data_IF_794457329885
#
_entry.id   IF_794457329885
#
_cell.length_a   1.000
_cell.length_b   1.000
_cell.length_c   1.000
_cell.angle_alpha   90.00
_cell.angle_beta   90.00
_cell.angle_gamma   90.00
#
_symmetry.space_group_name_H-M   'P 1'
#
loop_
_entity.id
_entity.type
_entity.pdbx_description
1 polymer ?
#
# COMPACT_ATOMS: atom_id res chain seq x y z
N UNK A 1 -3.39 17.84 2.01
CA UNK A 1 -4.26 19.39 2.11
C UNK A 1 -3.06 20.30 2.98
N UNK A 2 -3.33 21.47 2.52
CA UNK A 2 -2.00 22.50 2.95
C UNK A 2 -2.95 23.55 3.41
N UNK A 3 -3.03 24.27 4.91
CA UNK A 3 -3.69 25.52 5.18
C UNK A 3 -1.96 26.73 5.38
N UNK A 4 -2.64 27.64 4.33
CA UNK A 4 -1.97 28.39 3.63
C UNK A 4 -1.47 29.83 4.24
N UNK A 5 -1.50 30.91 4.79
CA UNK A 5 -1.84 32.23 4.85
C UNK A 5 -1.64 32.97 4.05
N UNK A 6 -0.99 32.97 2.48
CA UNK A 6 -1.22 33.50 1.76
C UNK A 6 -0.77 32.77 0.34
N UNK A 7 -0.83 33.13 -0.99
CA UNK A 7 -0.62 32.35 -1.81
C UNK A 7 0.94 32.32 -1.80
N UNK A 8 1.18 30.85 -2.38
CA UNK A 8 2.16 29.95 -1.89
C UNK A 8 2.69 28.96 -3.07
N UNK A 9 3.79 28.79 -3.72
CA UNK A 9 3.99 27.45 -4.41
C UNK A 9 4.48 26.34 -3.46
N UNK A 10 3.52 25.31 -3.51
CA UNK A 10 4.20 24.30 -3.02
C UNK A 10 4.53 23.18 -3.81
N UNK A 11 5.78 22.93 -3.75
CA UNK A 11 5.91 21.53 -4.84
C UNK A 11 6.26 20.54 -3.50
N UNK A 12 5.64 18.61 -3.76
CA UNK A 12 5.60 17.88 -3.02
C UNK A 12 6.06 16.56 -4.09
N UNK A 13 6.72 15.98 -3.22
CA UNK A 13 7.11 14.77 -4.14
C UNK A 13 7.37 13.31 -3.20
N UNK A 14 7.08 12.72 -3.49
CA UNK A 14 8.17 11.18 -2.52
C UNK A 14 9.01 11.00 -2.50
N UNK A 15 9.53 10.80 -1.35
CA UNK A 15 11.46 10.51 -1.46
C UNK A 15 11.11 8.65 -1.36
N UNK A 16 12.31 8.39 -1.55
CA UNK A 16 12.78 6.90 -1.05
C UNK A 16 13.01 6.40 0.86
N UNK A 17 12.50 5.61 0.80
CA UNK A 17 12.84 5.25 2.12
C UNK A 17 13.75 4.72 2.60
N UNK A 18 14.68 3.89 1.35
CA UNK A 18 15.40 3.37 1.71
C UNK A 18 16.76 4.33 2.34
N UNK A 19 16.73 5.63 1.45
CA UNK A 19 17.86 6.76 1.72
C UNK A 19 17.55 6.97 3.22
N UNK A 20 17.06 6.26 4.34
CA UNK A 20 17.20 6.94 5.75
C UNK A 20 16.45 5.68 6.08
N UNK A 21 16.45 4.62 5.95
CA UNK A 21 16.22 3.24 6.77
C UNK A 21 17.38 3.11 7.82
N UNK A 22 18.77 3.44 7.53
CA UNK A 22 19.53 3.13 8.28
C UNK A 22 20.23 4.22 9.77
N UNK A 23 19.63 5.42 9.61
CA UNK A 23 19.52 6.18 10.89
C UNK A 23 18.37 5.98 11.55
N UNK A 24 17.47 5.98 10.11
CA UNK A 24 15.73 5.72 11.74
C UNK A 24 16.16 4.15 12.09
N UNK A 25 16.51 3.14 12.13
CA UNK A 25 16.90 1.70 12.33
C UNK A 25 17.93 2.16 13.75
N UNK A 26 18.97 3.16 13.80
CA UNK A 26 19.91 3.46 15.02
C UNK A 26 19.44 4.15 15.83
N UNK A 27 18.06 4.75 15.67
CA UNK A 27 17.16 5.77 16.82
C UNK A 27 16.56 5.07 16.91
N UNK A 28 15.96 3.50 16.70
CA UNK A 28 15.37 2.97 17.50
C UNK A 28 13.35 3.05 17.20
N UNK A 29 13.48 3.37 15.56
CA UNK A 29 12.58 3.57 14.62
C UNK A 29 12.09 2.15 13.82
N UNK A 30 10.94 2.41 13.45
CA UNK A 30 10.67 1.95 11.58
C UNK A 30 9.80 2.72 11.51
N UNK A 31 10.46 2.57 10.01
CA UNK A 31 9.38 3.80 8.72
C UNK A 31 8.24 3.03 8.64
N UNK A 32 6.98 3.58 8.67
CA UNK A 32 5.68 3.31 8.31
C UNK A 32 4.95 3.77 7.88
N UNK A 33 5.40 4.42 6.23
CA UNK A 33 5.04 5.01 5.33
C UNK A 33 5.86 5.86 4.78
N UNK A 34 5.51 6.17 3.69
CA UNK A 34 6.41 7.03 2.56
C UNK A 34 7.03 7.90 2.92
N UNK A 35 8.10 8.57 2.95
CA UNK A 35 8.69 9.92 3.19
C UNK A 35 8.43 11.22 1.94
N UNK A 36 7.50 12.07 2.51
CA UNK A 36 7.38 13.07 1.78
C UNK A 36 8.16 14.26 1.77
N UNK A 37 9.02 14.20 0.88
CA UNK A 37 10.01 15.73 0.64
C UNK A 37 8.76 16.99 -0.23
N UNK A 38 8.22 17.38 0.75
CA UNK A 38 8.10 18.78 0.73
C UNK A 38 8.78 20.09 0.44
N UNK A 39 8.44 21.23 -0.17
CA UNK A 39 9.17 22.39 -0.27
C UNK A 39 8.18 23.25 -0.54
N UNK A 40 7.92 24.87 -0.07
CA UNK A 40 7.46 25.67 0.08
C UNK A 40 7.89 26.94 1.10
N UNK A 41 7.20 27.83 0.84
CA UNK A 41 8.02 29.80 1.13
C UNK A 41 8.28 29.53 2.94
N UNK A 42 9.04 29.65 3.73
CA UNK A 42 9.25 29.48 5.02
C UNK A 42 7.69 29.94 5.76
N UNK A 43 6.84 29.55 6.38
CA UNK A 43 6.47 30.58 7.52
C UNK A 43 4.85 30.67 6.39
N UNK A 44 4.61 30.72 5.55
CA UNK A 44 3.65 30.80 4.82
C UNK A 44 2.56 29.35 5.09
N UNK A 45 2.85 28.55 4.76
CA UNK A 45 2.03 27.10 5.45
C UNK A 45 1.98 26.89 6.69
N UNK A 46 0.50 27.20 7.21
CA UNK A 46 0.51 26.77 8.66
C UNK A 46 0.15 25.90 9.06
N UNK A 47 -0.59 24.48 8.29
CA UNK A 47 -1.12 23.28 9.03
C UNK A 47 -0.25 22.31 7.63
N UNK A 48 0.01 20.92 7.31
CA UNK A 48 0.21 20.00 6.28
C UNK A 48 -0.90 18.58 6.92
N UNK A 49 -1.88 18.39 5.99
CA UNK A 49 -1.65 17.03 6.20
C UNK A 49 -1.49 15.72 5.49
N UNK A 50 -0.82 15.15 6.07
CA UNK A 50 -0.51 13.93 5.08
C UNK A 50 -1.14 12.66 5.65
N UNK A 51 -1.50 11.77 4.27
CA UNK A 51 -1.75 10.77 4.24
C UNK A 51 -1.28 9.66 4.92
N UNK A 52 -1.50 9.03 6.01
CA UNK A 52 -1.00 7.60 6.37
C UNK A 52 -2.07 6.34 6.13
N UNK A 53 -1.39 5.17 6.32
CA UNK A 53 -2.52 3.96 6.22
C UNK A 53 -1.81 3.15 7.20
N UNK A 54 -2.10 3.34 8.42
CA UNK A 54 -1.85 2.92 9.90
C UNK A 54 -3.35 2.37 10.34
N UNK A 55 -3.35 1.46 10.93
CA UNK A 55 -4.49 0.97 11.27
C UNK A 55 -4.28 1.42 12.80
N UNK A 56 -4.88 2.62 13.38
CA UNK A 56 -4.84 2.87 14.42
C UNK A 56 -5.79 2.18 15.50
N UNK A 57 -6.63 1.72 15.29
CA UNK A 57 -7.81 0.50 15.74
C UNK A 57 -6.79 -0.57 16.37
N UNK A 58 -6.10 -1.09 15.25
CA UNK A 58 -5.08 -1.81 15.51
C UNK A 58 -3.97 -1.52 16.76
N UNK A 59 -3.83 -0.64 16.87
CA UNK A 59 -2.42 0.27 16.95
C UNK A 59 -2.81 0.92 18.76
N UNK A 60 -4.36 1.07 19.04
CA UNK A 60 -5.04 1.41 19.83
C UNK A 60 -4.21 1.56 21.43
N UNK A 61 -3.23 0.90 21.52
CA UNK A 61 -2.21 0.76 23.05
C UNK A 61 -0.58 1.28 22.19
N UNK A 62 -0.40 1.29 21.09
CA UNK A 62 0.81 1.85 20.09
C UNK A 62 0.56 3.33 19.58
N UNK A 63 -0.70 3.79 19.77
CA UNK A 63 -0.77 4.90 19.56
C UNK A 63 0.41 6.55 20.09
N UNK A 64 0.73 6.23 20.82
CA UNK A 64 1.81 6.85 22.01
C UNK A 64 3.42 6.53 21.51
N UNK A 65 3.19 5.18 20.80
CA UNK A 65 4.65 4.99 19.99
C UNK A 65 4.78 6.00 18.26
N UNK A 66 3.77 6.18 17.79
CA UNK A 66 4.16 6.60 16.67
C UNK A 66 4.72 8.15 16.72
N UNK A 67 6.06 8.35 15.83
CA UNK A 67 6.28 9.52 15.86
C UNK A 67 6.46 9.84 14.77
N UNK A 68 6.75 11.20 14.36
CA UNK A 68 7.04 11.52 12.69
C UNK A 68 8.47 11.93 12.53
N UNK A 69 9.24 11.41 11.42
CA UNK A 69 10.47 11.96 11.28
C UNK A 69 10.72 13.00 10.23
N UNK A 70 11.69 14.62 10.51
CA UNK A 70 11.90 15.01 9.67
C UNK A 70 13.43 15.19 9.29
N UNK A 71 13.48 14.58 8.39
CA UNK A 71 14.89 14.33 7.63
C UNK A 71 15.43 15.70 6.88
N UNK A 72 16.44 16.23 7.67
CA UNK A 72 16.83 17.69 6.99
C UNK A 72 18.73 17.49 7.10
N UNK A 73 19.27 18.03 6.13
CA UNK A 73 20.95 18.00 6.24
C UNK A 73 21.31 16.81 7.02
N UNK A 74 21.10 16.01 6.00
CA UNK A 74 20.94 14.09 6.50
C UNK A 74 21.07 13.77 8.37
N UNK A 75 20.45 14.47 9.01
CA UNK A 75 19.94 14.55 9.87
C UNK A 75 18.43 14.17 10.20
N UNK A 76 18.21 13.31 11.11
CA UNK A 76 17.01 12.85 11.32
C UNK A 76 16.44 13.48 12.60
N UNK A 77 15.46 14.45 12.91
CA UNK A 77 14.43 14.56 13.91
C UNK A 77 13.42 14.58 14.10
N UNK A 78 12.84 14.10 15.61
CA UNK A 78 11.65 13.69 15.42
C UNK A 78 10.70 14.99 16.14
N UNK A 79 9.33 14.61 15.19
CA UNK A 79 8.98 16.56 15.38
C UNK A 79 7.84 15.97 16.77
N UNK A 80 8.02 17.39 17.69
CA UNK A 80 7.28 16.81 18.81
C UNK A 80 5.85 17.34 19.13
N UNK A 81 5.54 18.08 17.99
CA UNK A 81 3.97 18.31 17.48
C UNK A 81 3.30 17.58 16.68
N UNK A 82 2.35 16.67 16.85
CA UNK A 82 1.77 15.92 15.71
C UNK A 82 0.68 15.43 16.52
N UNK A 83 -0.64 15.55 15.26
CA UNK A 83 -1.89 15.16 15.55
C UNK A 83 -2.05 14.35 14.69
N UNK A 84 -2.74 12.48 15.15
CA UNK A 84 -2.63 11.84 14.26
C UNK A 84 -4.11 11.87 14.19
N UNK A 85 -4.69 11.71 13.17
CA UNK A 85 -5.89 11.61 12.61
C UNK A 85 -6.59 9.92 12.02
N UNK A 86 -7.81 10.11 11.79
CA UNK A 86 -8.15 8.58 10.92
C UNK A 86 -7.23 8.17 9.77
N UNK A 87 -7.11 9.25 9.20
CA UNK A 87 -5.97 8.56 7.41
C UNK A 87 -5.15 9.39 7.37
N UNK A 88 -5.15 10.69 7.92
CA UNK A 88 -3.80 11.57 8.08
C UNK A 88 -3.39 12.23 9.40
N UNK A 89 -1.94 12.51 8.95
CA UNK A 89 -1.61 13.15 10.38
C UNK A 89 -1.38 14.73 9.96
N UNK A 90 -1.45 16.04 11.27
CA UNK A 90 -1.48 17.27 11.11
C UNK A 90 -0.23 17.26 11.46
N UNK A 91 0.67 18.03 11.18
CA UNK A 91 1.45 19.16 11.41
C UNK A 91 1.23 20.30 11.36
N UNK A 92 1.40 21.23 11.97
CA UNK A 92 1.26 22.42 12.76
C UNK A 92 2.82 23.26 12.31
N UNK A 93 2.81 24.58 11.25
CA UNK A 93 4.09 24.99 11.32
C UNK A 93 5.14 24.51 10.90
N UNK A 94 5.06 23.09 10.14
CA UNK A 94 6.27 22.73 9.51
C UNK A 94 7.50 22.97 9.14
N UNK A 95 8.28 22.68 9.47
CA UNK A 95 9.60 22.89 8.29
C UNK A 95 9.65 21.95 7.64
N UNK A 96 9.63 22.48 6.07
CA UNK A 96 9.66 21.37 5.19
C UNK A 96 11.09 20.91 4.90
N UNK A 97 11.03 19.72 4.89
CA UNK A 97 11.87 18.95 4.62
C UNK A 97 11.26 17.43 3.99
N UNK A 98 12.48 16.22 4.08
CA UNK A 98 11.52 14.94 4.41
C UNK A 98 11.09 14.27 5.67
N UNK A 99 9.94 13.99 5.30
CA UNK A 99 8.86 13.64 6.57
C UNK A 99 8.41 12.52 6.43
N UNK A 100 8.63 11.42 7.39
CA UNK A 100 7.62 10.34 7.38
C UNK A 100 7.60 10.13 8.69
N UNK A 101 5.78 9.39 8.84
CA UNK A 101 5.63 8.53 9.97
C UNK A 101 6.58 7.27 10.32
N UNK A 102 6.71 7.61 11.77
CA UNK A 102 7.82 6.04 12.13
C UNK A 102 7.07 5.74 13.19
N UNK A 103 7.47 4.24 13.77
CA UNK A 103 7.06 3.50 14.69
C UNK A 103 8.09 3.13 16.05
N UNK A 104 8.30 3.69 17.17
CA UNK A 104 9.15 3.26 18.31
C UNK A 104 9.30 1.59 18.12
N UNK A 105 10.46 0.80 17.80
CA UNK A 105 11.02 -0.18 17.84
C UNK A 105 10.65 -0.52 19.20
N UNK A 106 9.81 -0.10 20.18
CA UNK A 106 8.99 -0.32 21.29
C UNK A 106 8.05 -1.06 20.96
N UNK A 107 7.30 -0.71 19.89
CA UNK A 107 6.23 -1.96 19.46
C UNK A 107 6.90 -3.49 18.80
N UNK A 108 6.21 -4.46 19.79
CA UNK A 108 7.90 -5.55 19.26
C UNK A 108 6.26 -6.60 18.68
N UNK A 109 5.07 -5.94 17.71
CA UNK A 109 4.22 -6.89 17.37
C UNK A 109 4.23 -6.31 15.57
N UNK A 110 3.47 -7.27 14.93
CA UNK A 110 2.89 -6.91 13.58
C UNK A 110 2.41 -5.87 13.64
N UNK A 111 2.98 -4.56 12.61
CA UNK A 111 2.28 -3.24 12.60
C UNK A 111 1.29 -3.35 11.34
N UNK A 112 -0.11 -3.13 12.45
CA UNK A 112 -1.67 -3.02 11.35
C UNK A 112 -1.81 -2.31 10.45
N UNK A 113 -2.00 -2.38 9.32
CA UNK A 113 -2.19 -1.30 8.02
C UNK A 113 -3.39 -1.44 7.46
N UNK A 114 -4.31 -0.19 7.07
CA UNK A 114 -5.32 0.04 6.51
C UNK A 114 -4.96 -0.78 4.93
N UNK A 115 -5.58 -1.73 4.78
CA UNK A 115 -4.91 -2.17 3.03
C UNK A 115 -6.06 -1.95 1.96
N UNK A 116 -5.65 -2.34 1.01
CA UNK A 116 -6.25 -2.72 -0.20
C UNK A 116 -5.83 -3.74 -1.25
N UNK A 117 -6.49 -4.70 -1.92
CA UNK A 117 -6.34 -5.33 -3.05
C UNK A 117 -6.41 -4.72 -4.18
N UNK A 118 -5.16 -4.72 -5.46
CA UNK A 118 -5.68 -4.20 -6.50
C UNK A 118 -5.59 -5.95 -7.50
N UNK A 119 -6.40 -6.20 -8.59
CA UNK A 119 -6.66 -7.27 -9.34
C UNK A 119 -6.59 -6.54 -10.50
N UNK A 120 -5.64 -7.23 -11.47
CA UNK A 120 -5.17 -7.28 -12.45
C UNK A 120 -5.50 -8.22 -13.66
N UNK A 121 -6.08 -8.32 -14.73
CA UNK A 121 -6.40 -9.22 -15.31
C UNK A 121 -5.69 -9.32 -16.79
N UNK A 122 -5.56 -10.70 -17.14
CA UNK A 122 -5.13 -10.50 -19.23
C UNK A 122 -4.97 -11.58 -19.30
N UNK A 123 -6.17 -11.79 -20.44
CA UNK A 123 -6.38 -12.94 -21.29
C UNK A 123 -5.30 -13.70 -21.97
N UNK A 124 -4.61 -15.30 -22.06
CA UNK A 124 -4.04 -15.51 -22.32
C UNK A 124 -4.41 -16.59 -23.20
N UNK A 125 -3.66 -16.61 -24.40
CA UNK A 125 -3.86 -17.24 -25.94
C UNK A 125 -2.71 -17.89 -25.91
N UNK A 126 -2.08 -19.17 -25.72
CA UNK A 126 -1.38 -20.09 -26.69
C UNK A 126 -1.62 -19.98 -27.71
N UNK A 127 -0.93 -20.23 -28.32
CA UNK A 127 -0.72 -20.67 -29.88
C UNK A 127 -1.58 -21.70 -30.64
N UNK A 128 -2.62 -22.15 -29.65
CA UNK A 128 -3.91 -22.70 -30.39
C UNK A 128 -4.89 -22.55 -29.73
N UNK A 129 -5.57 -21.89 -30.76
CA UNK A 129 -7.42 -21.01 -30.48
C UNK A 129 -8.43 -21.64 -29.24
N UNK A 130 -8.06 -23.10 -29.07
CA UNK A 130 -8.62 -23.39 -28.60
C UNK A 130 -8.71 -23.90 -26.76
N UNK A 131 -7.21 -23.27 -26.33
CA UNK A 131 -7.11 -23.38 -25.23
C UNK A 131 -7.06 -21.73 -24.70
N UNK A 132 -8.25 -21.19 -24.28
CA UNK A 132 -6.96 -19.95 -23.40
C UNK A 132 -7.11 -19.93 -21.45
N UNK A 133 -6.37 -19.22 -21.55
CA UNK A 133 -6.32 -19.31 -19.89
C UNK A 133 -6.26 -17.19 -19.88
N UNK A 134 -7.09 -17.36 -18.30
CA UNK A 134 -7.08 -16.18 -17.45
C UNK A 134 -5.61 -15.92 -16.42
N UNK A 135 -4.91 -14.76 -16.70
CA UNK A 135 -3.85 -14.66 -15.98
C UNK A 135 -4.40 -13.26 -14.83
N UNK A 136 -3.97 -13.35 -13.61
CA UNK A 136 -4.66 -12.37 -12.44
C UNK A 136 -3.19 -11.97 -11.97
N UNK A 137 -2.77 -10.62 -11.77
CA UNK A 137 -2.29 -10.18 -10.59
C UNK A 137 -2.79 -9.70 -9.35
N UNK A 138 -2.59 -10.26 -8.04
CA UNK A 138 -3.09 -9.96 -6.88
C UNK A 138 -2.08 -9.38 -6.31
N UNK A 139 -2.17 -7.79 -6.24
CA UNK A 139 -0.79 -7.16 -5.15
C UNK A 139 -2.04 -7.32 -3.88
N UNK A 140 -1.14 -6.45 -2.78
CA UNK A 140 -1.54 -6.47 -1.48
C UNK A 140 -0.66 -4.92 -1.52
N UNK A 141 -1.55 -4.13 -0.49
CA UNK A 141 -0.86 -2.57 -1.00
C UNK A 141 -1.71 -1.65 0.43
N UNK A 142 -0.41 -1.08 0.84
CA UNK A 142 -1.15 0.09 1.94
C UNK A 142 -2.34 1.06 1.24
N UNK A 143 -3.60 1.45 1.82
CA UNK A 143 -4.30 2.17 0.93
C UNK A 143 -4.43 3.18 0.46
N UNK A 144 -3.28 4.13 0.82
CA UNK A 144 -3.12 5.40 -0.03
C UNK A 144 -1.68 5.51 0.10
N UNK A 145 -0.69 4.51 -0.95
CA UNK A 145 0.09 4.61 -1.73
C UNK A 145 0.17 4.89 -3.14
N UNK A 146 0.82 5.99 -2.91
CA UNK A 146 1.09 6.71 -4.59
C UNK A 146 1.63 5.63 -5.82
N UNK A 147 2.68 5.04 -5.53
CA UNK A 147 2.88 3.62 -6.27
C UNK A 147 1.67 2.52 -6.77
N UNK A 148 0.30 3.00 -6.27
CA UNK A 148 -0.92 2.77 -7.11
C UNK A 148 -0.85 3.20 -8.34
N UNK A 149 -0.48 4.03 -8.66
CA UNK A 149 -0.69 5.33 -9.98
C UNK A 149 0.45 4.68 -11.25
N UNK A 150 1.76 4.47 -10.47
CA UNK A 150 2.90 4.33 -11.32
C UNK A 150 2.53 2.60 -11.77
N UNK A 151 2.19 2.07 -10.84
CA UNK A 151 2.08 0.21 -11.04
C UNK A 151 0.51 0.25 -12.61
N UNK A 152 -0.43 0.87 -12.19
CA UNK A 152 -1.69 0.68 -12.64
C UNK A 152 -1.35 1.14 -13.88
N UNK A 153 -0.51 2.28 -14.48
CA UNK A 153 0.10 2.70 -15.82
C UNK A 153 1.41 1.39 -16.45
N UNK A 154 1.97 0.98 -15.31
CA UNK A 154 2.84 -0.12 -15.82
C UNK A 154 2.48 -1.44 -16.15
N UNK A 155 0.93 -1.68 -15.52
CA UNK A 155 0.19 -3.08 -15.75
C UNK A 155 -0.71 -2.91 -16.99
N UNK A 156 -0.94 -1.13 -17.26
CA UNK A 156 -1.64 -1.55 -18.70
C UNK A 156 -0.73 -1.42 -19.65
N UNK A 157 0.28 -1.17 -19.74
CA UNK A 157 1.40 -1.16 -21.07
C UNK A 157 1.61 -2.30 -21.24
N UNK A 158 1.67 -3.26 -20.65
CA UNK A 158 1.92 -4.80 -20.29
C UNK A 158 0.55 -5.76 -20.57
N UNK A 159 -0.30 -4.61 -21.16
CA UNK A 159 -1.35 -5.32 -21.46
C UNK A 159 -2.72 -6.23 -20.08
N UNK A 160 -2.20 -5.83 -19.13
CA UNK A 160 -3.44 -6.00 -18.16
C UNK A 160 -4.28 -4.67 -18.04
N UNK A 161 -5.38 -5.53 -17.59
CA UNK A 161 -7.14 -4.97 -17.47
C UNK A 161 -6.95 -4.44 -15.85
N UNK A 162 -7.52 -3.61 -15.42
CA UNK A 162 -7.36 -3.81 -13.79
C UNK A 162 -9.20 -4.27 -13.55
N UNK A 163 -9.64 -5.03 -12.55
CA UNK A 163 -10.59 -5.36 -12.77
C UNK A 163 -11.84 -4.37 -11.90
N UNK A 164 -11.13 -3.70 -11.15
CA UNK A 164 -12.54 -2.45 -11.07
C UNK A 164 -13.23 -2.74 -9.65
N UNK A 165 -12.86 -4.00 -9.53
CA UNK A 165 -13.19 -4.85 -8.28
C UNK A 165 -13.26 -4.09 -6.69
N UNK A 166 -14.10 -4.39 -5.83
CA UNK A 166 -14.05 -3.82 -4.48
C UNK A 166 -12.85 -3.92 -4.27
N UNK A 167 -11.92 -2.49 -4.09
CA UNK A 167 -10.65 -3.20 -2.90
C UNK A 167 -10.57 -2.95 -1.69
N UNK A 168 -11.72 -2.90 -0.95
CA UNK A 168 -11.58 -2.90 0.46
C UNK A 168 -11.82 -4.22 1.06
N UNK A 169 -10.42 -4.39 1.87
CA UNK A 169 -10.47 -5.85 3.33
C UNK A 169 -11.48 -5.32 4.22
N UNK A 170 -12.00 -6.55 4.46
CA UNK A 170 -12.69 -6.54 5.30
C UNK A 170 -12.55 -6.34 6.86
N UNK A 171 -10.96 -6.48 7.12
CA UNK A 171 -9.95 -6.24 8.02
C UNK A 171 -8.87 -5.77 8.11
N UNK A 172 -7.76 -5.40 8.39
CA UNK A 172 -6.39 -4.96 8.73
C UNK A 172 -5.17 -5.87 8.03
N UNK A 173 -4.63 -5.36 7.29
CA UNK A 173 -2.83 -6.00 7.21
C UNK A 173 -1.61 -6.04 8.09
N UNK A 174 -1.11 -7.38 8.68
CA UNK A 174 -0.14 -6.87 9.75
C UNK A 174 1.03 -7.56 8.77
N UNK A 175 1.82 -6.75 9.09
CA UNK A 175 3.43 -6.90 8.38
C UNK A 175 4.11 -7.90 9.10
N UNK A 176 4.75 -8.96 8.62
CA UNK A 176 5.47 -10.10 8.79
C UNK A 176 4.44 -11.23 8.92
N UNK A 177 3.61 -11.26 7.74
CA UNK A 177 2.06 -12.20 8.22
C UNK A 177 2.20 -12.65 6.71
N UNK A 178 2.13 -13.97 6.52
CA UNK A 178 1.85 -14.36 5.58
C UNK A 178 0.38 -14.86 5.11
N UNK A 179 -0.02 -14.24 3.90
CA UNK A 179 -1.15 -14.43 2.95
C UNK A 179 -1.44 -15.91 2.12
N UNK A 180 -2.74 -16.22 1.91
CA UNK A 180 -2.63 -17.58 1.52
C UNK A 180 -3.98 -16.61 0.26
N UNK A 181 -3.51 -17.08 -1.17
CA UNK A 181 -4.60 -16.81 -1.91
C UNK A 181 -5.58 -18.22 -2.56
N UNK A 182 -6.71 -18.32 -2.75
CA UNK A 182 -7.42 -19.53 -2.76
C UNK A 182 -8.45 -19.17 -4.38
N UNK A 183 -8.39 -19.72 -5.26
CA UNK A 183 -9.11 -19.33 -6.57
C UNK A 183 -10.09 -20.73 -5.88
N UNK A 184 -11.34 -20.49 -7.43
CA UNK A 184 -12.33 -21.61 -7.44
C UNK A 184 -13.04 -21.11 -8.31
N UNK A 185 -13.13 -22.41 -9.40
CA UNK A 185 -12.73 -23.52 -9.77
C UNK A 185 -10.58 -23.03 -9.23
N UNK A 186 -10.25 -24.37 -9.16
CA UNK A 186 -8.66 -24.33 -8.71
C UNK A 186 -8.19 -23.88 -9.95
N UNK A 187 -6.62 -23.20 -9.57
CA UNK A 187 -5.80 -22.72 -10.19
C UNK A 187 -4.24 -22.84 -10.32
N UNK A 188 -3.45 -22.46 -11.41
CA UNK A 188 -2.22 -22.45 -10.63
C UNK A 188 -1.47 -20.93 -10.48
N UNK A 189 -0.97 -20.66 -8.79
CA UNK A 189 -0.74 -19.94 -7.76
C UNK A 189 0.32 -19.72 -7.73
N UNK A 190 1.09 -18.62 -7.61
CA UNK A 190 2.62 -18.78 -7.85
C UNK A 190 2.88 -17.32 -7.01
N UNK A 191 3.54 -16.97 -5.96
CA UNK A 191 3.98 -18.16 -4.97
C UNK A 191 2.89 -18.74 -4.36
N UNK A 192 2.88 -19.02 -3.27
CA UNK A 192 1.72 -20.11 -2.64
C UNK A 192 1.82 -19.02 -1.15
N UNK A 193 2.91 -18.19 -0.81
CA UNK A 193 2.62 -17.41 0.09
C UNK A 193 2.78 -15.75 -0.53
N UNK A 194 2.26 -14.95 0.38
CA UNK A 194 2.33 -13.36 -0.17
C UNK A 194 2.61 -12.60 1.14
N UNK A 195 4.03 -12.62 1.24
CA UNK A 195 4.40 -11.91 3.05
C UNK A 195 3.95 -10.67 2.31
N UNK A 196 3.07 -9.72 3.49
CA UNK A 196 2.99 -8.52 3.76
C UNK A 196 4.27 -7.42 4.07
N UNK A 197 4.64 -6.62 3.57
CA UNK A 197 5.71 -6.10 3.93
C UNK A 197 5.69 -4.16 3.39
N UNK A 198 5.73 -3.62 4.02
CA UNK A 198 5.78 -1.84 3.88
C UNK A 198 7.24 -1.93 2.97
N UNK A 199 7.27 -1.78 1.75
CA UNK A 199 8.07 -1.19 0.77
C UNK A 199 8.01 -0.43 -0.11
N UNK A 200 8.83 0.35 -0.29
CA UNK A 200 8.84 1.89 -1.06
C UNK A 200 9.60 1.42 -2.29
N UNK A 201 10.01 0.09 -2.62
CA UNK A 201 10.29 -0.05 -4.09
C UNK A 201 9.39 -0.51 -5.22
N UNK A 202 8.94 0.61 -5.60
CA UNK A 202 7.48 0.96 -6.67
C UNK A 202 7.99 -0.29 -8.06
N UNK A 203 9.49 -0.40 -8.39
CA UNK A 203 9.26 -0.99 -9.31
C UNK A 203 8.98 -3.23 -9.35
N UNK A 204 9.06 -3.22 -8.02
CA UNK A 204 9.16 -4.78 -7.97
C UNK A 204 8.28 -5.04 -6.92
N UNK A 205 6.82 -4.60 -6.56
CA UNK A 205 6.09 -4.70 -5.59
C UNK A 205 5.71 -6.28 -5.76
N UNK A 206 5.59 -7.14 -4.41
CA UNK A 206 5.53 -8.35 -4.69
C UNK A 206 4.00 -8.60 -5.43
N UNK A 207 3.42 -9.74 -5.43
CA UNK A 207 2.41 -10.21 -6.14
C UNK A 207 2.07 -11.82 -6.24
N UNK A 208 0.70 -12.17 -6.27
CA UNK A 208 0.43 -13.36 -6.49
C UNK A 208 -0.13 -13.30 -7.79
N UNK A 209 0.72 -14.43 -8.76
CA UNK A 209 -0.35 -14.45 -10.06
C UNK A 209 -1.01 -16.11 -10.03
N UNK A 210 -2.20 -15.50 -10.43
CA UNK A 210 -3.11 -16.73 -10.54
C UNK A 210 -3.49 -17.09 -12.08
N UNK A 211 -3.75 -18.59 -12.41
CA UNK A 211 -3.60 -18.50 -13.66
C UNK A 211 -5.30 -19.69 -13.64
N UNK A 212 -6.16 -19.66 -14.29
CA UNK A 212 -7.53 -20.49 -14.38
C UNK A 212 -7.75 -20.30 -15.69
N UNK A 213 -8.47 -21.39 -16.27
CA UNK A 213 -8.79 -21.52 -17.48
C UNK A 213 -9.90 -20.98 -17.85
N UNK A 214 -9.92 -20.64 -18.73
CA UNK A 214 -10.08 -19.33 -19.80
C UNK A 214 -12.05 -20.08 -20.03
N UNK A 215 -12.20 -21.06 -19.71
CA UNK A 215 -13.68 -21.82 -19.98
C UNK A 215 -14.20 -21.44 -18.55
N UNK A 216 -13.86 -21.23 -17.39
CA UNK A 216 -14.55 -21.03 -16.27
C UNK A 216 -15.57 -19.95 -16.40
N UNK A 217 -17.06 -20.03 -16.20
CA UNK A 217 -17.86 -19.46 -16.32
C UNK A 217 -18.00 -18.51 -14.92
N UNK A 218 -17.26 -18.74 -13.73
CA UNK A 218 -17.87 -17.70 -12.90
C UNK A 218 -16.10 -18.50 -12.15
N UNK A 219 -15.51 -17.42 -11.41
CA UNK A 219 -13.90 -17.69 -10.80
C UNK A 219 -14.48 -16.77 -9.60
N UNK A 220 -14.65 -17.48 -8.64
CA UNK A 220 -14.04 -17.05 -7.19
C UNK A 220 -12.76 -16.52 -6.65
N UNK A 221 -11.77 -15.36 -6.44
CA UNK A 221 -10.51 -15.39 -6.03
C UNK A 221 -11.37 -14.89 -3.99
N UNK A 222 -10.22 -15.28 -3.09
CA UNK A 222 -9.96 -14.88 -1.82
C UNK A 222 -8.53 -15.11 -1.36
N UNK A 223 -8.64 -14.17 0.05
CA UNK A 223 -7.08 -13.90 0.23
C UNK A 223 -7.43 -14.00 2.17
N UNK A 224 -6.70 -14.84 2.38
CA UNK A 224 -6.66 -15.23 4.12
C UNK A 224 -5.21 -14.90 4.86
N UNK A 225 -5.38 -14.84 5.79
CA UNK A 225 -3.75 -14.85 6.59
C UNK A 225 -3.61 -16.71 6.62
N UNK A 226 -2.05 -17.12 6.37
CA UNK A 226 -1.66 -18.19 6.64
C UNK A 226 -3.03 -18.82 7.65
N UNK A 227 -3.28 -20.09 7.50
CA UNK A 227 -4.22 -20.94 8.58
C UNK A 227 -5.42 -20.56 8.74
N UNK A 228 -6.06 -19.46 8.39
CA UNK A 228 -7.20 -18.87 8.85
C UNK A 228 -8.08 -19.08 7.48
N UNK A 229 -9.38 -19.61 7.53
CA UNK A 229 -10.58 -19.86 6.67
C UNK A 229 -11.68 -19.07 6.56
N UNK A 230 -11.32 -17.42 7.60
CA UNK A 230 -11.92 -16.47 7.10
C UNK A 230 -11.45 -15.22 6.25
N UNK A 231 -11.55 -14.91 5.35
CA UNK A 231 -11.43 -14.27 4.31
C UNK A 231 -11.47 -12.82 4.62
N UNK A 232 -10.12 -12.27 4.41
CA UNK A 232 -9.98 -11.02 4.37
C UNK A 232 -10.57 -9.86 3.49
N UNK A 233 -10.57 -10.66 2.35
CA UNK A 233 -11.00 -10.10 0.90
C UNK A 233 -11.32 -11.24 0.05
N UNK A 234 -12.34 -11.23 -0.47
CA UNK A 234 -13.38 -12.19 -1.31
C UNK A 234 -13.74 -11.41 -2.53
N UNK A 235 -13.87 -11.80 -3.47
CA UNK A 235 -14.25 -11.45 -4.94
C UNK A 235 -14.92 -12.30 -5.93
N UNK A 236 -16.07 -11.97 -6.99
CA UNK A 236 -16.42 -12.93 -8.26
C UNK A 236 -16.24 -12.36 -9.41
N UNK A 237 -15.32 -13.09 -9.73
CA UNK A 237 -15.24 -12.72 -11.19
C UNK A 237 -16.05 -13.29 -12.09
N UNK A 238 -17.02 -12.50 -12.48
CA UNK A 238 -17.82 -12.89 -13.30
C UNK A 238 -17.32 -12.62 -15.25
N UNK A 239 -17.48 -13.63 -16.61
CA UNK A 239 -17.34 -13.04 -17.91
C UNK A 239 -18.06 -11.66 -18.08
N UNK A 240 -17.89 -10.62 -18.31
CA UNK A 240 -18.65 -9.71 -18.68
C UNK A 240 -19.20 -10.16 -20.57
N UNK A 241 -20.82 -9.87 -19.50
CA UNK A 241 -21.49 -10.29 -21.07
C UNK A 241 -20.73 -8.82 -22.55
N UNK A 242 -20.76 -9.71 -23.42
CA UNK A 242 -20.52 -8.65 -24.74
C UNK A 242 -21.32 -7.83 -24.66
N UNK A 243 -20.87 -6.77 -24.67
CA UNK A 243 -22.47 -5.96 -24.93
C UNK A 243 -22.62 -5.67 -26.35
N UNK A 244 -23.66 -6.39 -26.75
CA UNK A 244 -24.26 -6.71 -28.03
C UNK A 244 -24.10 -5.58 -29.03
#
# INVERSE_FOLDING_TARGET
>A
MFKVKSEVTITYELGFEGDYEEQVQENGYDIVGPVFNISAEPGVVSEVHLPHSLCLEGLKRGIALIRFGNFKDRKMKIIKRVTIGPSHIVLENPSFSGLTPLLSKLWRRPIPFKGKVLLYSQVVCPQNEDYMEYKFHLYVIPRNQPEIKKLHEQKQTRGFKDMEKPHVMKSRLYTKTDYSVRANPDGKISPKLLQFEISCETDNLPFVEVIVDGHAKELSLSMSPMGSDDPLWEVEVTKGKKKK
#
